data_IF_111413707749
#
_entry.id   IF_111413707749
#
_cell.length_a   1.000
_cell.length_b   1.000
_cell.length_c   1.000
_cell.angle_alpha   90.00
_cell.angle_beta   90.00
_cell.angle_gamma   90.00
#
_symmetry.space_group_name_H-M   'P 1'
#
loop_
_entity.id
_entity.type
_entity.pdbx_description
1 polymer ?
#
# COMPACT_ATOMS: atom_id res chain seq x y z
N UNK A 1 9.44 -9.75 -45.56
CA UNK A 1 9.83 -10.43 -45.09
C UNK A 1 10.34 -10.44 -43.28
N UNK A 2 11.19 -9.71 -43.60
CA UNK A 2 11.63 -9.07 -42.12
C UNK A 2 10.76 -8.38 -41.66
N UNK A 3 9.80 -7.76 -41.65
CA UNK A 3 8.56 -7.44 -40.45
C UNK A 3 7.36 -8.05 -39.75
N UNK A 4 7.87 -9.56 -40.18
CA UNK A 4 7.00 -10.43 -40.00
C UNK A 4 7.71 -11.21 -38.97
N UNK A 5 9.20 -11.24 -38.99
CA UNK A 5 9.70 -11.80 -38.04
C UNK A 5 10.05 -11.12 -37.04
N UNK A 6 10.20 -9.91 -36.77
CA UNK A 6 10.25 -8.89 -35.71
C UNK A 6 8.84 -8.76 -34.65
N UNK A 7 7.91 -8.89 -35.56
CA UNK A 7 6.34 -9.12 -34.49
C UNK A 7 6.50 -10.12 -34.01
N UNK A 8 7.11 -11.12 -34.48
CA UNK A 8 6.76 -12.97 -33.66
C UNK A 8 7.80 -12.80 -33.14
N UNK A 9 9.07 -12.20 -32.75
CA UNK A 9 10.05 -12.22 -32.19
C UNK A 9 9.84 -11.52 -30.88
N UNK A 10 9.22 -10.04 -31.32
CA UNK A 10 8.32 -9.30 -30.06
C UNK A 10 7.25 -9.79 -28.86
N UNK A 11 6.03 -10.31 -30.11
CA UNK A 11 5.13 -11.47 -29.51
C UNK A 11 5.65 -12.63 -28.30
N UNK A 12 6.36 -13.36 -28.83
CA UNK A 12 7.53 -14.34 -28.21
C UNK A 12 8.02 -14.00 -27.00
N UNK A 13 9.18 -12.44 -26.90
CA UNK A 13 9.65 -12.00 -26.08
C UNK A 13 8.63 -11.52 -25.23
N UNK A 14 7.41 -11.07 -25.63
CA UNK A 14 6.44 -10.71 -24.22
C UNK A 14 5.54 -11.76 -23.35
N UNK A 15 5.53 -13.11 -24.32
CA UNK A 15 4.72 -14.11 -24.15
C UNK A 15 5.68 -15.31 -23.27
N UNK A 16 6.65 -15.14 -23.50
CA UNK A 16 7.83 -15.24 -22.28
C UNK A 16 7.97 -14.21 -21.06
N UNK A 17 8.05 -13.40 -20.98
CA UNK A 17 7.63 -12.45 -20.01
C UNK A 17 7.10 -12.62 -19.36
N UNK A 18 5.63 -12.67 -19.87
CA UNK A 18 4.24 -13.14 -19.35
C UNK A 18 4.41 -14.15 -18.38
N UNK A 19 4.87 -15.25 -19.21
CA UNK A 19 5.59 -16.52 -19.08
C UNK A 19 6.23 -16.86 -17.53
N UNK A 20 7.01 -16.30 -17.90
CA UNK A 20 8.21 -15.56 -16.42
C UNK A 20 7.53 -15.04 -14.98
N UNK A 21 6.43 -14.37 -15.32
CA UNK A 21 5.97 -13.76 -14.25
C UNK A 21 5.00 -14.46 -13.58
N UNK A 22 4.37 -15.60 -14.63
CA UNK A 22 3.74 -16.70 -14.45
C UNK A 22 4.03 -17.79 -13.32
N UNK A 23 5.45 -18.18 -13.82
CA UNK A 23 6.54 -19.32 -13.56
C UNK A 23 6.76 -19.15 -12.12
N UNK A 24 7.07 -17.94 -11.52
CA UNK A 24 7.51 -17.59 -9.96
C UNK A 24 6.19 -17.42 -9.23
N UNK A 25 5.14 -17.70 -9.75
CA UNK A 25 3.63 -16.84 -8.86
C UNK A 25 4.00 -18.17 -7.61
N UNK A 26 4.35 -19.43 -7.83
CA UNK A 26 4.52 -20.90 -6.97
C UNK A 26 5.80 -21.35 -6.86
N UNK A 27 6.52 -20.36 -6.86
CA UNK A 27 8.23 -20.79 -6.81
C UNK A 27 8.99 -19.54 -6.46
N UNK A 28 10.28 -19.81 -6.05
CA UNK A 28 11.32 -18.70 -5.70
C UNK A 28 11.81 -18.32 -6.61
N UNK A 29 11.99 -16.83 -6.90
CA UNK A 29 12.62 -16.14 -7.54
C UNK A 29 14.43 -16.46 -7.85
N UNK A 30 14.48 -17.06 -8.54
CA UNK A 30 15.93 -17.84 -9.09
C UNK A 30 17.41 -16.25 -8.58
N UNK A 31 18.75 -16.77 -8.39
CA UNK A 31 19.30 -15.58 -8.08
C UNK A 31 19.97 -14.65 -9.11
N UNK A 32 19.81 -15.52 -10.22
CA UNK A 32 19.84 -14.99 -12.05
C UNK A 32 18.59 -13.60 -12.11
N UNK A 33 17.47 -13.96 -11.74
CA UNK A 33 16.68 -13.19 -11.78
C UNK A 33 16.40 -11.64 -10.78
N UNK A 34 17.71 -11.97 -10.13
CA UNK A 34 17.34 -10.75 -8.92
C UNK A 34 17.95 -9.52 -9.34
N UNK A 35 17.56 -8.41 -9.12
CA UNK A 35 17.34 -7.25 -9.56
C UNK A 35 18.79 -6.20 -8.64
N UNK A 36 19.34 -5.46 -9.13
CA UNK A 36 20.38 -4.43 -9.17
C UNK A 36 19.68 -3.47 -7.09
N UNK A 37 20.89 -2.68 -6.49
CA UNK A 37 20.31 -1.51 -5.70
C UNK A 37 19.44 -1.24 -6.61
N UNK A 38 20.23 -0.39 -7.85
CA UNK A 38 19.30 0.99 -8.35
C UNK A 38 17.76 0.59 -9.13
N UNK A 39 17.44 -0.69 -9.76
CA UNK A 39 16.08 -0.70 -9.46
C UNK A 39 15.51 -0.81 -8.45
N UNK A 40 15.85 -1.43 -7.31
CA UNK A 40 14.96 -1.47 -5.97
C UNK A 40 14.62 0.04 -5.71
N UNK A 41 16.18 1.06 -5.64
CA UNK A 41 15.86 2.42 -5.58
C UNK A 41 15.14 2.89 -6.39
N UNK A 42 14.77 2.60 -7.91
CA UNK A 42 14.02 3.39 -8.73
C UNK A 42 12.35 3.05 -8.20
N UNK A 43 11.70 1.46 -8.22
CA UNK A 43 10.53 0.85 -7.92
C UNK A 43 10.17 1.95 -6.51
N UNK A 44 10.97 1.73 -5.10
CA UNK A 44 10.60 2.31 -4.07
C UNK A 44 10.16 3.80 -4.31
N UNK A 45 11.29 4.58 -4.88
CA UNK A 45 11.29 6.25 -5.31
C UNK A 45 9.67 6.44 -6.46
N UNK A 46 9.15 5.39 -6.87
CA UNK A 46 8.12 5.29 -7.80
C UNK A 46 7.15 4.90 -6.97
N UNK A 47 6.81 4.25 -6.11
CA UNK A 47 6.29 3.48 -4.84
C UNK A 47 5.68 5.38 -3.68
N UNK A 48 6.74 5.92 -3.50
CA UNK A 48 7.19 6.78 -2.55
C UNK A 48 6.72 8.45 -2.98
N UNK A 49 6.73 8.16 -3.93
CA UNK A 49 6.13 9.64 -4.83
C UNK A 49 4.55 9.63 -5.25
N UNK A 50 3.87 8.86 -4.69
CA UNK A 50 2.00 8.56 -4.82
C UNK A 50 1.78 9.59 -3.94
N UNK A 51 0.66 10.03 -5.25
CA UNK A 51 -0.16 11.90 -4.56
C UNK A 51 -0.68 11.55 -3.31
N UNK A 52 -0.99 10.36 -2.65
CA UNK A 52 -1.89 10.13 -1.88
C UNK A 52 -1.19 10.88 -0.24
N UNK A 53 0.23 10.32 -0.63
CA UNK A 53 0.99 11.19 -0.02
C UNK A 53 0.64 12.49 0.71
N UNK A 54 0.32 13.31 -0.18
CA UNK A 54 -0.27 14.54 -0.46
C UNK A 54 -1.56 14.83 0.85
N UNK A 55 -2.34 13.70 0.27
CA UNK A 55 -3.24 13.75 1.28
C UNK A 55 -3.48 13.38 2.86
N UNK A 56 -2.24 12.19 2.73
CA UNK A 56 -2.02 12.10 4.44
C UNK A 56 -1.65 12.66 5.09
N UNK A 57 -0.77 13.89 4.42
CA UNK A 57 0.06 15.22 5.59
C UNK A 57 -1.46 15.92 5.33
N UNK A 58 -2.24 16.14 4.61
CA UNK A 58 -2.91 16.96 4.92
C UNK A 58 -4.38 16.36 5.95
N UNK A 59 -4.50 15.48 6.02
CA UNK A 59 -5.59 15.01 7.24
C UNK A 59 -4.77 15.38 8.57
N UNK A 60 -3.49 15.66 8.63
CA UNK A 60 -2.74 15.90 10.28
C UNK A 60 -2.49 17.14 10.28
N UNK A 61 -3.47 18.17 8.96
CA UNK A 61 -3.53 19.96 9.35
C UNK A 61 -4.65 19.69 10.04
N UNK A 62 -6.09 18.50 10.11
CA UNK A 62 -7.52 18.83 10.38
C UNK A 62 -8.15 19.58 9.36
N UNK A 63 -8.98 19.06 8.42
CA UNK A 63 -9.74 19.95 7.80
C UNK A 63 -11.28 19.80 8.04
N UNK A 64 -12.29 20.74 7.46
CA UNK A 64 -13.80 20.29 7.51
C UNK A 64 -14.29 19.62 9.16
N UNK A 65 -14.20 20.03 10.13
CA UNK A 65 -14.22 19.89 11.52
C UNK A 65 -13.79 19.07 12.15
N UNK A 66 -12.49 18.35 11.35
CA UNK A 66 -11.93 16.79 12.06
C UNK A 66 -10.50 17.79 12.69
N UNK A 67 -10.42 17.36 13.53
CA UNK A 67 -9.19 17.43 14.31
C UNK A 67 -7.68 17.20 13.75
N UNK A 68 -6.69 18.32 14.18
CA UNK A 68 -5.52 18.42 13.69
C UNK A 68 -4.54 18.57 14.83
N UNK A 69 -3.41 19.11 14.39
CA UNK A 69 -2.15 19.35 15.14
C UNK A 69 -1.12 19.81 14.62
N UNK A 70 -0.38 20.37 15.57
CA UNK A 70 0.41 21.36 14.89
C UNK A 70 1.27 20.94 14.07
N UNK A 71 2.11 21.95 13.55
CA UNK A 71 3.34 21.50 12.46
C UNK A 71 4.40 20.77 13.14
N UNK A 72 4.85 21.41 14.41
CA UNK A 72 5.82 20.34 15.16
C UNK A 72 5.71 18.87 15.20
N UNK A 73 4.16 18.75 15.95
CA UNK A 73 3.14 17.68 16.30
C UNK A 73 3.39 16.67 15.08
N UNK A 74 2.87 17.22 13.91
CA UNK A 74 2.63 16.86 12.59
C UNK A 74 4.19 15.94 12.18
N UNK A 75 5.48 17.25 12.12
CA UNK A 75 6.74 16.69 11.78
C UNK A 75 7.26 15.17 12.73
N UNK A 76 6.81 15.36 13.85
CA UNK A 76 7.02 14.09 14.72
C UNK A 76 6.49 12.97 14.62
N UNK A 77 5.00 13.10 14.20
CA UNK A 77 3.98 11.83 13.10
C UNK A 77 4.79 11.39 12.22
N UNK A 78 5.00 12.22 11.18
CA UNK A 78 5.37 11.41 10.06
C UNK A 78 7.06 10.85 10.35
N UNK A 79 8.13 11.74 11.02
CA UNK A 79 9.28 10.93 11.08
C UNK A 79 8.91 9.51 11.97
N UNK A 80 8.23 9.29 13.09
CA UNK A 80 7.83 8.60 13.87
C UNK A 80 6.65 7.07 12.86
N UNK A 81 5.91 7.81 12.07
CA UNK A 81 5.13 6.77 11.43
C UNK A 81 6.12 5.87 10.06
N UNK A 82 6.66 7.21 9.45
CA UNK A 82 7.78 6.77 8.11
C UNK A 82 8.84 5.90 8.97
N UNK A 83 9.40 5.92 10.21
CA UNK A 83 10.31 5.03 10.42
C UNK A 83 10.08 4.14 10.96
N UNK A 84 8.88 4.14 11.40
CA UNK A 84 8.14 2.05 11.73
C UNK A 84 7.70 1.46 10.57
N UNK A 85 7.64 2.51 9.25
CA UNK A 85 7.39 1.70 7.72
C UNK A 85 8.68 1.54 7.78
N UNK A 86 9.47 2.17 7.42
CA UNK A 86 11.03 1.90 6.75
C UNK A 86 11.29 -0.06 8.02
N UNK A 87 11.08 -0.01 8.85
CA UNK A 87 11.36 -0.74 9.85
C UNK A 87 11.06 -2.22 9.19
N UNK A 88 9.50 -2.09 10.01
CA UNK A 88 8.71 -2.91 8.72
C UNK A 88 8.76 -3.41 7.59
N UNK A 89 9.02 -2.72 6.47
CA UNK A 89 9.52 -2.58 5.15
C UNK A 89 10.71 -3.58 4.76
N UNK A 90 11.76 -3.00 5.92
CA UNK A 90 13.03 -4.11 5.90
C UNK A 90 12.92 -5.09 6.48
N UNK A 91 12.50 -5.53 7.24
CA UNK A 91 12.31 -6.81 8.18
C UNK A 91 11.64 -7.63 7.33
N UNK A 92 10.50 -7.32 6.39
CA UNK A 92 9.75 -8.14 5.87
C UNK A 92 10.41 -8.22 4.37
N UNK A 93 10.83 -7.21 3.78
CA UNK A 93 11.91 -7.02 2.65
C UNK A 93 12.68 -7.78 2.76
N UNK A 94 13.62 -8.17 4.12
CA UNK A 94 14.39 -9.27 4.15
C UNK A 94 14.27 -10.86 4.31
N UNK A 95 13.22 -10.80 4.53
CA UNK A 95 12.22 -12.18 4.71
C UNK A 95 12.25 -12.41 3.86
N UNK A 96 11.45 -11.49 2.55
CA UNK A 96 11.25 -11.98 1.31
C UNK A 96 12.35 -12.25 0.27
N UNK A 97 13.91 -11.39 0.41
CA UNK A 97 14.96 -11.50 -0.23
C UNK A 97 16.11 -12.67 -0.26
N UNK A 98 15.78 -12.91 1.45
CA UNK A 98 16.52 -14.71 1.77
C UNK A 98 15.32 -15.51 1.19
N UNK A 99 14.07 -15.68 1.21
CA UNK A 99 13.42 -16.61 0.79
C UNK A 99 13.23 -16.92 -1.19
N UNK A 100 13.35 -15.60 -1.82
CA UNK A 100 12.77 -15.58 -2.89
C UNK A 100 11.30 -16.01 -2.84
N UNK A 101 10.63 -15.91 -1.75
CA UNK A 101 9.33 -16.46 -2.11
C UNK A 101 8.23 -14.66 -1.98
N UNK A 102 7.54 -15.03 -2.51
CA UNK A 102 5.80 -13.71 -2.61
C UNK A 102 5.26 -13.95 -1.36
N UNK A 103 4.02 -12.99 -1.08
CA UNK A 103 3.86 -13.02 0.52
C UNK A 103 2.78 -14.00 0.05
N UNK A 104 1.98 -14.54 -0.79
CA UNK A 104 1.22 -15.77 -0.53
C UNK A 104 1.93 -17.04 -0.37
N UNK A 105 2.80 -17.13 -0.53
CA UNK A 105 3.94 -18.62 -0.03
C UNK A 105 4.76 -18.38 1.09
N UNK A 106 5.02 -16.97 1.31
CA UNK A 106 5.40 -16.49 2.76
C UNK A 106 4.37 -16.64 3.97
N UNK A 107 3.57 -16.57 3.60
CA UNK A 107 2.08 -16.31 4.33
C UNK A 107 1.55 -18.15 4.47
N UNK A 108 1.32 -18.89 3.44
CA UNK A 108 1.29 -20.15 3.91
C UNK A 108 2.18 -21.05 4.63
N UNK A 109 3.98 -20.49 5.00
CA UNK A 109 4.53 -21.02 5.96
C UNK A 109 4.10 -20.53 7.01
N UNK A 110 3.53 -19.25 7.62
CA UNK A 110 3.19 -18.74 8.72
C UNK A 110 1.69 -18.88 9.55
N UNK A 111 1.20 -18.76 7.96
CA UNK A 111 -0.85 -19.22 8.46
C UNK A 111 -0.84 -20.71 8.29
N UNK A 112 -0.32 -21.57 7.42
CA UNK A 112 -0.93 -22.64 6.94
C UNK A 112 -0.89 -22.88 5.64
N UNK A 113 -1.58 -23.93 4.39
CA UNK A 113 -1.88 -23.70 3.41
C UNK A 113 -3.14 -23.23 2.82
N UNK A 114 -4.21 -23.48 4.13
CA UNK A 114 -5.58 -22.92 3.84
C UNK A 114 -5.71 -21.42 4.94
N UNK A 115 -4.92 -21.64 6.07
CA UNK A 115 -4.72 -20.23 6.53
C UNK A 115 -4.00 -18.86 6.07
N UNK A 116 -3.23 -19.47 4.82
CA UNK A 116 -3.18 -17.85 4.23
C UNK A 116 -4.13 -17.88 3.61
N UNK A 117 -5.58 -18.08 3.38
CA UNK A 117 -6.82 -17.46 3.15
C UNK A 117 -7.18 -16.27 3.75
N UNK A 118 -6.77 -15.82 4.74
CA UNK A 118 -7.31 -15.09 5.72
C UNK A 118 -6.41 -13.48 5.44
N UNK A 119 -4.77 -13.84 5.52
CA UNK A 119 -4.05 -12.82 5.39
C UNK A 119 -4.60 -11.88 3.70
N UNK A 120 -4.68 -13.14 2.81
CA UNK A 120 -4.52 -12.45 1.13
C UNK A 120 -6.05 -12.02 1.05
N UNK A 121 -6.78 -12.31 1.75
CA UNK A 121 -8.61 -11.72 1.62
C UNK A 121 -8.47 -10.59 2.18
N UNK A 122 -7.64 -10.33 3.29
CA UNK A 122 -7.74 -9.18 4.21
C UNK A 122 -6.80 -8.24 3.28
N UNK A 123 -5.66 -8.75 2.58
CA UNK A 123 -4.64 -8.15 1.26
C UNK A 123 -6.08 -7.63 -0.04
N UNK A 124 -6.65 -8.33 -0.33
CA UNK A 124 -7.57 -7.94 -1.18
C UNK A 124 -8.81 -7.08 -1.17
N UNK A 125 -9.06 -7.29 0.06
CA UNK A 125 -9.74 -5.62 0.65
C UNK A 125 -9.17 -4.58 0.72
N UNK A 126 -7.66 -4.85 1.22
CA UNK A 126 -6.69 -3.21 1.20
C UNK A 126 -6.77 -2.86 -0.15
N UNK A 127 -6.39 -3.28 -0.83
CA UNK A 127 -6.05 -3.02 -2.46
C UNK A 127 -7.57 -2.35 -3.16
N UNK A 128 -8.53 -3.56 -2.34
CA UNK A 128 -10.09 -3.00 -3.25
C UNK A 128 -10.08 -1.56 -2.82
N UNK A 129 -9.80 -1.16 -1.23
CA UNK A 129 -10.47 -0.26 -0.71
C UNK A 129 -9.17 0.83 -1.69
N UNK A 130 -8.25 0.61 -1.70
CA UNK A 130 -7.11 1.71 -2.36
C UNK A 130 -7.73 1.82 -4.10
N UNK A 131 -8.30 0.92 -4.28
CA UNK A 131 -8.68 1.46 -5.88
C UNK A 131 -9.92 2.16 -5.89
N UNK A 132 -11.15 2.08 -5.02
CA UNK A 132 -11.96 2.90 -4.54
C UNK A 132 -11.44 3.75 -4.59
N UNK A 133 -11.01 4.56 -3.64
CA UNK A 133 -10.59 5.66 -3.06
C UNK A 133 -9.60 6.21 -3.90
N UNK A 134 -8.55 5.49 -5.04
CA UNK A 134 -7.86 6.64 -6.07
C UNK A 134 -8.93 6.70 -7.38
N UNK A 135 -9.99 5.48 -7.44
CA UNK A 135 -11.08 6.30 -8.60
C UNK A 135 -11.47 7.25 -7.73
N UNK A 136 -12.45 7.49 -6.68
CA UNK A 136 -12.59 8.84 -5.97
C UNK A 136 -11.77 10.14 -5.89
N UNK A 137 -10.98 10.06 -5.70
CA UNK A 137 -10.11 11.03 -5.74
C UNK A 137 -10.20 11.61 -7.35
N UNK A 138 -9.98 10.60 -8.33
CA UNK A 138 -10.19 11.40 -9.70
C UNK A 138 -11.05 11.78 -10.23
N UNK A 139 -12.61 11.13 -10.07
CA UNK A 139 -13.86 12.01 -9.52
C UNK A 139 -13.75 12.78 -9.04
N UNK A 140 -13.67 13.44 -8.05
CA UNK A 140 -13.56 14.55 -7.06
C UNK A 140 -12.29 15.43 -8.05
N UNK A 141 -11.65 15.29 -8.85
CA UNK A 141 -10.74 16.47 -8.89
C UNK A 141 -11.50 16.80 -10.77
N UNK A 142 -11.86 16.03 -11.44
CA UNK A 142 -12.81 16.14 -12.51
C UNK A 142 -13.95 16.95 -12.68
N UNK A 143 -14.55 16.72 -11.30
CA UNK A 143 -15.57 17.56 -11.09
C UNK A 143 -15.68 18.88 -10.47
N UNK A 144 -14.69 18.98 -9.71
CA UNK A 144 -13.78 20.52 -9.62
C UNK A 144 -13.44 21.22 -10.66
N UNK A 145 -12.67 20.73 -11.75
CA UNK A 145 -12.17 21.11 -12.54
C UNK A 145 -13.46 21.23 -13.92
N UNK A 146 -14.54 20.67 -14.07
CA UNK A 146 -15.28 20.67 -14.97
C UNK A 146 -16.68 21.55 -13.50
N UNK A 147 -16.97 21.89 -12.91
CA UNK A 147 -18.22 22.40 -12.12
C UNK A 147 -19.05 21.49 -12.27
N UNK A 148 -20.09 22.17 -11.92
CA UNK A 148 -21.54 21.56 -11.75
C UNK A 148 -22.34 22.09 -13.24
N UNK A 149 -22.05 20.61 -13.82
CA UNK A 149 -22.78 21.37 -15.43
C UNK A 149 -24.16 20.80 -15.01
N UNK A 150 -24.68 20.28 -14.69
CA UNK A 150 -26.16 20.15 -15.09
C UNK A 150 -26.42 19.56 -13.68
N UNK A 151 -25.91 20.23 -12.80
CA UNK A 151 -26.89 20.73 -11.35
C UNK A 151 -28.01 19.40 -10.85
N UNK A 152 -27.38 18.23 -11.40
CA UNK A 152 -28.02 17.00 -10.78
C UNK A 152 -27.10 16.00 -9.55
N UNK A 153 -28.08 15.72 -8.47
CA UNK A 153 -27.04 15.02 -7.32
C UNK A 153 -28.08 13.42 -7.30
N UNK A 154 -27.63 12.99 -7.79
CA UNK A 154 -27.96 11.43 -7.09
C UNK A 154 -28.03 10.70 -6.34
N UNK A 155 -26.71 10.68 -5.43
CA UNK A 155 -26.77 9.71 -4.60
C UNK A 155 -25.68 10.30 -2.96
N UNK A 156 -26.49 10.46 -1.78
CA UNK A 156 -25.42 10.42 -0.75
C UNK A 156 -24.64 12.47 -1.25
N UNK A 157 -25.48 13.35 -1.82
CA UNK A 157 -25.00 14.49 -2.23
C UNK A 157 -24.27 14.37 -3.63
N UNK A 158 -23.86 13.54 -3.70
CA UNK A 158 -22.71 13.66 -5.35
C UNK A 158 -23.32 13.71 -6.06
N UNK A 159 -22.65 14.54 -7.07
CA UNK A 159 -23.45 15.02 -8.67
C UNK A 159 -23.44 13.87 -9.74
N UNK A 160 -23.88 14.07 -10.64
CA UNK A 160 -23.95 12.98 -11.57
C UNK A 160 -22.79 12.90 -12.27
N UNK A 161 -22.07 14.16 -12.30
CA UNK A 161 -20.63 14.23 -13.11
C UNK A 161 -19.69 13.47 -12.51
N UNK A 162 -19.60 13.09 -11.13
CA UNK A 162 -18.41 12.79 -10.48
C UNK A 162 -18.94 11.33 -10.34
N UNK A 163 -20.25 10.77 -10.31
CA UNK A 163 -20.55 9.71 -10.48
C UNK A 163 -20.15 8.61 -12.05
N UNK A 164 -20.07 9.71 -13.18
CA UNK A 164 -19.74 9.28 -14.26
C UNK A 164 -18.35 9.14 -14.51
N UNK A 165 -18.11 10.13 -13.78
CA UNK A 165 -16.43 10.56 -14.24
C UNK A 165 -16.02 9.01 -13.48
N UNK A 166 -15.96 8.74 -12.06
CA UNK A 166 -15.59 7.48 -11.62
C UNK A 166 -15.75 6.53 -11.79
N UNK A 167 -16.87 6.13 -12.88
CA UNK A 167 -17.05 5.03 -13.26
C UNK A 167 -16.68 5.03 -14.87
N UNK A 168 -16.32 5.79 -15.50
CA UNK A 168 -15.14 6.11 -16.35
C UNK A 168 -14.09 5.55 -16.45
N UNK A 169 -13.11 6.25 -15.62
CA UNK A 169 -11.52 6.08 -14.82
C UNK A 169 -11.98 4.65 -14.67
N UNK A 170 -12.66 4.18 -13.80
CA UNK A 170 -12.63 2.72 -12.99
C UNK A 170 -12.75 2.00 -13.87
N UNK A 171 -13.38 2.27 -15.24
CA UNK A 171 -13.11 1.26 -15.95
C UNK A 171 -12.01 1.38 -16.89
N UNK A 172 -11.40 2.61 -17.26
CA UNK A 172 -10.05 2.41 -17.92
C UNK A 172 -8.91 1.99 -16.75
N UNK A 173 -8.64 2.05 -15.89
CA UNK A 173 -8.06 1.88 -15.18
C UNK A 173 -7.85 0.12 -14.77
N UNK A 174 -9.15 -0.54 -14.63
CA UNK A 174 -9.59 -1.71 -15.02
C UNK A 174 -8.95 -2.08 -16.70
N UNK A 175 -9.48 -1.52 -17.25
CA UNK A 175 -8.73 -2.37 -18.64
C UNK A 175 -7.72 -2.45 -18.80
N UNK A 176 -6.89 -1.21 -18.36
CA UNK A 176 -5.49 -1.07 -18.26
C UNK A 176 -4.51 -1.65 -17.12
N UNK A 177 -5.46 -2.28 -16.28
CA UNK A 177 -4.91 -3.43 -15.21
C UNK A 177 -4.71 -4.87 -16.16
N UNK A 178 -6.16 -5.17 -16.49
CA UNK A 178 -6.35 -6.11 -17.40
C UNK A 178 -5.13 -6.34 -18.45
N UNK A 179 -5.00 -5.75 -19.16
CA UNK A 179 -3.81 -5.70 -20.45
C UNK A 179 -2.47 -5.74 -19.86
N UNK A 180 -1.69 -5.54 -18.57
CA UNK A 180 -0.54 -5.59 -17.88
C UNK A 180 0.08 -4.59 -17.57
N UNK A 181 1.17 -4.83 -17.15
CA UNK A 181 1.70 -3.96 -16.59
C UNK A 181 3.22 -2.86 -17.58
N UNK A 182 3.63 -3.63 -18.52
CA UNK A 182 4.35 -2.68 -19.34
C UNK A 182 4.63 -1.61 -19.85
N UNK A 183 3.31 -1.20 -20.16
CA UNK A 183 3.01 0.25 -21.04
C UNK A 183 3.49 1.03 -19.70
N UNK A 184 2.87 0.78 -18.23
CA UNK A 184 2.95 1.80 -17.69
C UNK A 184 3.78 2.01 -16.75
N UNK A 185 4.83 1.61 -16.08
CA UNK A 185 5.81 0.82 -15.91
C UNK A 185 6.76 2.91 -16.49
N UNK A 186 6.63 2.74 -17.61
CA UNK A 186 7.42 3.67 -18.94
C UNK A 186 6.94 4.88 -18.44
N UNK A 187 5.54 5.41 -18.11
CA UNK A 187 4.86 6.12 -17.86
C UNK A 187 4.99 7.11 -16.63
N UNK A 188 4.72 5.77 -15.38
CA UNK A 188 5.25 6.60 -14.08
C UNK A 188 6.55 6.26 -13.46
N UNK A 189 7.63 6.32 -14.20
CA UNK A 189 8.82 6.53 -14.10
C UNK A 189 9.10 7.88 -14.53
N UNK A 190 8.99 8.19 -15.52
CA UNK A 190 8.40 9.60 -15.93
C UNK A 190 7.96 10.70 -15.17
N UNK A 191 6.47 10.61 -14.95
CA UNK A 191 5.33 11.04 -13.80
C UNK A 191 5.84 11.52 -12.76
N UNK A 192 6.67 10.64 -11.85
CA UNK A 192 7.06 10.68 -10.57
C UNK A 192 7.94 11.75 -10.28
N UNK A 193 9.11 12.21 -10.79
CA UNK A 193 9.69 13.51 -10.66
C UNK A 193 9.09 14.64 -10.71
N UNK A 194 8.06 14.67 -11.69
CA UNK A 194 7.39 16.05 -12.23
C UNK A 194 6.54 16.20 -11.03
N UNK A 195 5.70 14.60 -10.36
CA UNK A 195 4.88 15.34 -9.50
C UNK A 195 5.44 15.71 -8.10
N UNK A 196 6.98 15.65 -7.68
CA UNK A 196 7.40 16.03 -6.91
C UNK A 196 7.57 17.93 -7.05
N UNK A 197 7.91 18.08 -7.99
CA UNK A 197 8.79 19.26 -8.50
C UNK A 197 7.46 20.32 -8.44
N UNK A 198 6.11 20.07 -8.91
CA UNK A 198 5.34 20.71 -9.24
C UNK A 198 4.47 20.42 -7.96
N UNK A 199 4.70 19.60 -6.96
CA UNK A 199 4.18 19.66 -5.17
C UNK A 199 5.06 20.61 -4.27
N UNK A 200 6.36 20.76 -4.45
CA UNK A 200 7.34 21.92 -4.05
C UNK A 200 6.68 23.32 -4.28
N UNK A 201 6.50 23.43 -5.77
CA UNK A 201 6.54 24.84 -6.80
C UNK A 201 4.84 25.20 -6.16
N UNK A 202 3.96 24.23 -6.28
CA UNK A 202 2.56 24.29 -5.74
C UNK A 202 2.41 25.07 -3.96
N UNK A 203 3.24 23.73 -3.30
CA UNK A 203 3.73 24.51 -1.71
C UNK A 203 4.51 25.88 -1.41
N UNK A 204 5.24 26.16 -2.21
CA UNK A 204 6.19 27.39 -2.32
C UNK A 204 4.79 28.86 -2.57
N UNK A 205 4.47 28.33 -3.79
CA UNK A 205 3.37 29.27 -4.15
C UNK A 205 1.63 29.60 -3.36
N UNK A 206 1.33 28.59 -2.86
CA UNK A 206 0.04 28.40 -1.67
C UNK A 206 0.70 29.33 -0.42
N UNK A 207 1.90 29.14 0.29
CA UNK A 207 2.51 29.52 1.72
C UNK A 207 2.89 31.13 1.43
N UNK A 208 3.60 31.34 -0.22
CA UNK A 208 3.75 32.78 -0.13
C UNK A 208 2.15 33.21 -0.55
N UNK A 209 1.37 33.01 -1.26
CA UNK A 209 0.17 33.37 -1.07
C UNK A 209 -0.61 34.01 0.23
N UNK A 210 -0.92 32.50 0.81
CA UNK A 210 -1.25 33.08 2.40
C UNK A 210 -0.19 34.27 3.19
N UNK A 211 0.68 34.32 2.81
CA UNK A 211 1.27 35.70 3.43
C UNK A 211 2.65 35.21 3.75
N UNK A 212 3.46 34.32 3.43
CA UNK A 212 5.07 33.72 4.24
C UNK A 212 4.60 32.69 5.21
N UNK A 213 5.61 31.65 5.67
CA UNK A 213 5.84 30.71 6.26
C UNK A 213 5.84 31.34 7.59
N UNK A 214 5.64 32.42 8.33
CA UNK A 214 5.78 32.53 9.72
C UNK A 214 3.88 32.77 9.66
N UNK A 215 3.40 33.25 8.47
CA UNK A 215 1.77 33.40 9.27
C UNK A 215 1.28 31.84 9.14
N UNK A 216 1.90 30.70 8.01
CA UNK A 216 1.40 29.43 8.23
C UNK A 216 1.76 28.76 9.77
N UNK A 217 2.98 28.70 9.68
CA UNK A 217 3.46 28.32 11.44
C UNK A 217 2.61 29.00 12.53
N UNK A 218 1.77 30.42 12.56
CA UNK A 218 1.00 30.78 13.15
C UNK A 218 -0.38 29.95 13.24
N UNK A 219 -0.74 29.67 11.85
CA UNK A 219 -2.51 29.05 11.80
C UNK A 219 -1.81 27.93 12.35
N UNK A 220 -0.97 27.16 11.75
CA UNK A 220 -0.11 25.58 12.13
C UNK A 220 -0.30 25.67 13.76
N UNK A 221 -0.36 26.52 14.62
CA UNK A 221 -0.27 26.19 16.13
C UNK A 221 -1.59 26.20 16.53
N UNK A 222 -2.66 26.51 15.85
CA UNK A 222 -3.85 26.56 16.12
C UNK A 222 -4.86 25.27 16.12
N UNK A 223 -3.81 24.02 15.34
CA UNK A 223 -4.55 23.40 15.30
C UNK A 223 -4.52 22.23 16.56
N UNK A 224 -5.53 21.63 16.80
CA UNK A 224 -5.58 20.65 17.90
C UNK A 224 -6.41 19.66 18.10
N UNK A 225 -6.17 18.50 19.27
CA UNK A 225 -7.39 17.71 18.91
C UNK A 225 -7.06 16.38 18.78
N UNK A 226 -6.08 16.32 17.05
CA UNK A 226 -5.75 15.16 17.12
C UNK A 226 -4.07 14.75 17.53
N UNK A 227 -4.29 13.04 18.65
CA UNK A 227 -3.19 12.73 19.19
C UNK A 227 -2.10 12.32 18.28
N UNK A 228 -0.98 12.04 18.75
CA UNK A 228 0.49 12.20 18.22
C UNK A 228 0.24 10.26 18.02
N UNK A 229 -0.25 9.25 19.16
CA UNK A 229 -0.25 8.06 18.34
C UNK A 229 -1.40 7.55 17.75
N UNK A 230 -2.64 8.73 17.39
CA UNK A 230 -2.95 8.61 16.46
C UNK A 230 -2.90 8.59 14.78
N UNK A 231 -1.98 9.93 14.93
CA UNK A 231 -1.35 10.51 13.74
C UNK A 231 -0.33 9.32 13.08
N UNK A 232 0.42 8.47 13.99
CA UNK A 232 1.18 7.65 13.93
C UNK A 232 0.30 6.82 13.29
N UNK A 233 -0.48 6.37 13.60
CA UNK A 233 -1.60 5.22 13.00
C UNK A 233 -2.18 5.30 11.93
N UNK A 234 -2.42 6.64 11.90
CA UNK A 234 -2.93 7.01 10.13
C UNK A 234 -1.89 6.66 9.38
N UNK A 235 -0.39 6.98 9.35
CA UNK A 235 0.61 7.19 8.62
C UNK A 235 0.64 5.60 8.38
N UNK A 236 0.84 5.02 9.82
CA UNK A 236 1.49 3.34 8.79
C UNK A 236 -0.06 3.27 8.77
N UNK A 237 -1.22 3.03 8.89
CA UNK A 237 -2.33 2.50 8.19
C UNK A 237 -2.09 3.05 6.58
N UNK A 238 -1.88 4.35 6.09
CA UNK A 238 -1.88 4.74 4.82
C UNK A 238 -0.51 3.51 3.90
N UNK A 239 0.08 3.59 4.72
CA UNK A 239 1.33 2.73 3.73
C UNK A 239 0.95 0.83 4.54
N UNK A 240 0.62 0.71 5.46
CA UNK A 240 0.51 -0.65 5.80
C UNK A 240 0.45 -2.18 4.87
N UNK A 241 -0.49 -1.70 3.63
CA UNK A 241 -0.89 -2.49 2.58
C UNK A 241 0.80 -2.29 1.67
N UNK A 242 1.17 -1.44 1.33
CA UNK A 242 2.42 -1.08 0.42
C UNK A 242 3.05 -1.99 1.23
N UNK A 243 3.46 -1.85 2.70
CA UNK A 243 4.87 -2.09 3.22
C UNK A 243 4.86 -3.77 3.09
N UNK A 244 3.53 -4.78 3.39
CA UNK A 244 3.61 -6.38 3.36
C UNK A 244 3.23 -6.44 1.66
N UNK A 245 2.94 -5.50 0.74
CA UNK A 245 3.40 -5.51 -0.70
C UNK A 245 4.59 -5.72 -1.00
N UNK A 246 5.15 -4.75 -0.43
CA UNK A 246 6.63 -4.77 -0.68
C UNK A 246 7.86 -6.20 -0.68
N UNK A 247 7.09 -7.82 0.05
CA UNK A 247 7.32 -8.61 -0.10
C UNK A 247 7.40 -9.14 -1.74
N UNK A 248 6.60 -8.91 -2.30
CA UNK A 248 6.24 -9.35 -3.85
C UNK A 248 7.88 -8.96 -4.26
N UNK A 249 8.01 -7.67 -4.07
CA UNK A 249 8.83 -6.27 -4.83
C UNK A 249 10.38 -7.29 -4.20
N UNK A 250 10.66 -6.87 -3.14
CA UNK A 250 11.91 -7.34 -2.11
C UNK A 250 12.27 -9.17 -2.33
N UNK A 251 11.68 -9.55 -3.06
CA UNK A 251 11.91 -11.09 -3.52
C UNK A 251 12.70 -10.73 -4.41
N UNK A 252 13.00 -9.80 -5.44
CA UNK A 252 14.16 -9.62 -6.39
C UNK A 252 15.04 -9.07 -5.77
N UNK A 253 15.16 -8.65 -4.71
CA UNK A 253 16.40 -7.60 -4.51
C UNK A 253 17.46 -8.96 -4.03
N UNK A 254 18.69 -8.29 -4.82
CA UNK A 254 20.42 -9.49 -4.39
C UNK A 254 20.87 -9.04 -3.38
N UNK A 255 20.67 -8.20 -2.65
CA UNK A 255 21.51 -8.24 -1.36
C UNK A 255 20.78 -7.25 -0.07
N UNK A 256 21.13 -7.45 1.19
CA UNK A 256 20.32 -6.67 2.36
C UNK A 256 20.38 -5.61 1.64
N UNK A 257 21.50 -4.50 1.83
CA UNK A 257 21.68 -3.47 1.29
C UNK A 257 20.43 -3.16 0.20
N UNK A 258 20.33 -3.72 -0.62
CA UNK A 258 19.32 -3.30 -1.68
C UNK A 258 17.78 -3.18 -1.61
N UNK A 259 17.45 -3.71 -0.31
CA UNK A 259 16.16 -3.70 0.46
C UNK A 259 16.51 -2.71 0.97
N UNK A 260 17.51 -2.25 1.70
CA UNK A 260 17.41 -1.16 2.76
C UNK A 260 17.65 0.07 2.10
N UNK A 261 18.36 -0.08 1.02
CA UNK A 261 18.07 1.21 -0.13
C UNK A 261 16.57 1.12 -0.24
N UNK A 262 15.88 0.21 -1.01
CA UNK A 262 14.52 0.79 -1.72
C UNK A 262 13.34 0.95 -0.26
N UNK A 263 13.52 0.81 0.60
CA UNK A 263 12.74 1.08 1.85
C UNK A 263 12.98 2.47 2.33
N UNK A 264 14.52 3.16 2.52
CA UNK A 264 15.42 4.34 2.32
C UNK A 264 14.55 5.20 1.09
N UNK A 265 14.59 4.58 0.31
CA UNK A 265 14.10 5.63 -1.02
C UNK A 265 12.55 6.05 -0.83
N UNK A 266 11.77 5.01 -0.20
CA UNK A 266 10.35 5.46 -0.07
C UNK A 266 10.22 6.22 1.36
N UNK A 267 10.63 6.24 2.32
CA UNK A 267 10.24 5.95 3.51
C UNK A 267 11.13 7.29 4.42
N UNK A 268 12.75 7.47 3.76
CA UNK A 268 13.11 8.51 3.94
C UNK A 268 13.43 9.33 3.73
N UNK A 269 13.23 9.63 2.09
CA UNK A 269 13.53 10.63 0.67
C UNK A 269 12.45 10.80 0.27
N UNK A 270 11.21 9.95 -0.10
CA UNK A 270 9.89 10.61 -1.05
C UNK A 270 8.88 10.57 -0.15
N UNK A 271 8.27 9.90 0.54
CA UNK A 271 6.69 10.12 1.06
C UNK A 271 6.88 10.92 2.38
N UNK A 272 7.57 11.25 3.25
CA UNK A 272 7.73 12.26 4.00
C UNK A 272 7.64 13.62 3.56
N UNK A 273 8.33 13.46 2.57
CA UNK A 273 8.38 15.12 1.95
C UNK A 273 6.90 15.62 1.17
N UNK A 274 6.31 14.38 0.61
CA UNK A 274 4.95 14.56 0.03
C UNK A 274 3.85 14.79 1.47
N UNK A 275 4.18 13.88 2.21
CA UNK A 275 3.02 14.31 3.73
C UNK A 275 3.52 15.68 4.14
N UNK A 276 4.89 16.24 4.72
CA UNK A 276 5.20 17.60 4.51
C UNK A 276 4.59 18.74 3.40
N UNK A 277 4.44 18.66 2.66
CA UNK A 277 3.80 19.39 1.42
C UNK A 277 2.23 19.20 1.83
N UNK A 278 1.91 17.97 1.76
CA UNK A 278 0.22 17.85 2.14
C UNK A 278 0.05 18.96 3.33
N UNK A 279 0.32 18.55 4.46
CA UNK A 279 0.53 19.80 5.60
C UNK A 279 0.18 20.76 5.20
N UNK A 280 1.14 21.42 4.49
CA UNK A 280 1.56 23.08 4.03
C UNK A 280 0.13 23.12 3.08
N UNK A 281 -0.02 22.52 2.16
CA UNK A 281 -1.27 23.04 1.53
C UNK A 281 -2.59 22.99 2.03
N UNK A 282 -2.55 21.96 3.17
CA UNK A 282 -3.94 21.68 3.76
C UNK A 282 -4.36 22.94 4.67
N UNK A 283 -3.25 23.39 5.47
CA UNK A 283 -2.83 24.87 6.39
C UNK A 283 -3.31 25.82 5.45
N UNK A 284 -2.91 26.09 4.00
CA UNK A 284 -3.39 27.15 3.38
C UNK A 284 -4.26 27.18 2.64
N UNK A 285 -4.96 26.13 2.47
CA UNK A 285 -6.38 25.98 1.51
C UNK A 285 -7.29 25.56 1.81
N UNK A 286 -6.97 25.39 3.42
CA UNK A 286 -8.71 24.69 3.75
C UNK A 286 -9.09 23.35 3.62
N UNK A 287 -7.88 22.60 2.23
CA UNK A 287 -8.43 21.58 1.88
C UNK A 287 -7.53 20.41 2.30
N UNK A 288 -7.41 19.01 2.79
CA UNK A 288 -6.45 18.42 2.44
C UNK A 288 -6.09 17.84 1.08
N UNK A 289 -6.84 17.95 -0.07
CA UNK A 289 -6.65 17.63 -1.11
C UNK A 289 -6.61 18.86 -2.03
N UNK A 290 -4.92 19.67 -1.31
CA UNK A 290 -4.77 21.05 -2.24
C UNK A 290 -4.77 21.00 -3.81
N UNK A 291 -5.28 19.98 -4.41
CA UNK A 291 -5.05 20.14 -5.97
C UNK A 291 -6.45 20.67 -6.36
N UNK A 292 -7.26 20.69 -5.81
CA UNK A 292 -8.51 21.52 -5.59
C UNK A 292 -7.81 22.88 -5.92
N UNK A 293 -7.11 23.33 -5.02
CA UNK A 293 -6.53 24.63 -5.44
C UNK A 293 -6.00 25.14 -6.39
N UNK A 294 -5.23 24.08 -7.05
CA UNK A 294 -4.13 24.01 -8.29
C UNK A 294 -5.14 24.20 -9.25
N UNK A 295 -6.37 23.84 -9.79
CA UNK A 295 -7.17 23.64 -10.56
C UNK A 295 -7.74 25.29 -10.23
N UNK A 296 -8.50 25.75 -9.55
CA UNK A 296 -9.17 27.35 -9.12
C UNK A 296 -7.65 28.08 -9.12
N UNK A 297 -6.98 27.89 -9.50
CA UNK A 297 -5.49 29.24 -9.29
C UNK A 297 -4.46 28.78 -11.16
N UNK A 298 -5.24 28.90 -11.95
CA UNK A 298 -5.37 29.23 -13.26
C UNK A 298 -4.95 28.27 -14.31
N UNK A 299 -4.48 28.08 -15.62
CA UNK A 299 -5.21 27.07 -16.45
C UNK A 299 -3.94 26.21 -16.64
N UNK A 300 -2.75 26.96 -16.39
CA UNK A 300 -1.10 26.06 -15.97
C UNK A 300 -1.48 25.12 -15.27
N UNK A 301 -1.67 25.86 -13.68
CA UNK A 301 -1.52 25.13 -12.82
C UNK A 301 -2.92 23.74 -12.82
N UNK A 302 -3.88 23.86 -13.72
CA UNK A 302 -4.97 23.32 -13.85
C UNK A 302 -4.26 22.22 -14.46
N UNK A 303 -4.01 22.32 -15.95
CA UNK A 303 -3.67 21.40 -16.88
C UNK A 303 -2.66 20.44 -15.90
N UNK A 304 -1.60 20.99 -15.20
CA UNK A 304 -0.21 20.64 -14.78
C UNK A 304 -0.90 19.38 -14.02
N UNK A 305 -1.69 19.96 -13.03
CA UNK A 305 -2.23 19.29 -11.69
C UNK A 305 -3.04 17.93 -12.00
N UNK A 306 -3.97 18.33 -12.71
CA UNK A 306 -4.95 17.43 -13.39
C UNK A 306 -4.57 16.03 -14.16
N UNK A 307 -3.12 16.48 -15.27
CA UNK A 307 -2.75 15.73 -16.13
C UNK A 307 -1.53 14.80 -15.30
N UNK A 308 -0.70 15.35 -14.56
CA UNK A 308 0.08 14.41 -13.67
C UNK A 308 -0.48 14.00 -12.41
N UNK A 309 -1.44 14.38 -11.61
CA UNK A 309 -2.19 13.67 -10.46
C UNK A 309 -2.95 12.73 -11.59
N UNK A 310 -3.54 12.60 -12.82
CA UNK A 310 -4.28 11.61 -12.71
C UNK A 310 -3.28 10.30 -13.48
N UNK A 311 -1.94 10.91 -14.10
CA UNK A 311 -1.26 9.75 -14.45
C UNK A 311 -0.43 9.12 -13.33
N UNK A 312 -0.33 9.81 -12.52
CA UNK A 312 0.01 9.30 -10.94
C UNK A 312 -0.85 8.17 -10.76
N UNK A 313 -1.69 8.80 -10.21
CA UNK A 313 -3.01 7.99 -9.62
C UNK A 313 -3.32 6.76 -10.71
N UNK A 314 -3.31 6.78 -11.97
CA UNK A 314 -3.59 5.84 -12.68
C UNK A 314 -2.11 4.73 -12.71
N UNK A 315 -1.02 5.11 -12.59
CA UNK A 315 -0.22 3.82 -12.27
C UNK A 315 -0.79 2.99 -10.96
N UNK A 316 -0.47 3.90 -9.89
CA UNK A 316 -0.76 3.24 -8.72
C UNK A 316 -2.10 2.26 -8.45
N UNK A 317 -3.15 2.87 -9.30
CA UNK A 317 -4.44 2.05 -9.46
C UNK A 317 -4.57 0.84 -9.92
N UNK A 318 -3.99 0.78 -11.10
CA UNK A 318 -3.19 -0.30 -11.60
C UNK A 318 -2.34 -1.54 -10.78
N UNK A 319 -1.55 -1.30 -9.89
CA UNK A 319 -0.23 -1.79 -9.28
C UNK A 319 -1.80 -2.57 -8.10
N UNK A 320 -2.75 -1.94 -7.71
CA UNK A 320 -4.51 -2.31 -6.56
C UNK A 320 -4.63 -3.52 -6.90
N UNK A 321 -4.93 -3.36 -8.38
CA UNK A 321 -5.91 -4.58 -9.05
C UNK A 321 -4.91 -5.83 -9.73
N UNK A 322 -3.55 -5.30 -10.15
CA UNK A 322 -2.64 -6.39 -10.31
C UNK A 322 -2.76 -7.19 -8.90
N UNK A 323 -2.33 -6.64 -7.74
CA UNK A 323 -2.06 -7.36 -6.53
C UNK A 323 -2.96 -7.96 -5.94
N UNK A 324 -4.21 -7.48 -6.41
CA UNK A 324 -5.63 -7.92 -6.16
C UNK A 324 -5.73 -9.58 -6.24
N UNK A 325 -5.70 -9.29 -7.59
CA UNK A 325 -5.12 -10.97 -8.17
C UNK A 325 -4.46 -12.12 -7.84
N UNK A 326 -3.39 -11.22 -7.76
CA UNK A 326 -2.54 -11.86 -6.52
C UNK A 326 -2.65 -12.61 -5.80
N UNK A 327 -3.65 -12.16 -4.53
CA UNK A 327 -4.14 -12.22 -3.63
C UNK A 327 -5.39 -13.24 -3.75
N UNK A 328 -6.55 -12.80 -4.86
CA UNK A 328 -7.39 -13.66 -4.70
C UNK A 328 -7.32 -15.03 -5.72
N UNK A 329 -6.57 -15.06 -6.73
CA UNK A 329 -6.15 -16.32 -7.63
C UNK A 329 -5.92 -17.25 -6.51
N UNK A 330 -4.41 -17.50 -5.69
CA UNK A 330 -4.02 -18.39 -4.38
C UNK A 330 -5.03 -18.68 -3.83
N UNK A 331 -5.53 -17.54 -2.87
CA UNK A 331 -6.55 -18.46 -2.05
C UNK A 331 -8.03 -19.22 -2.57
N UNK A 332 -8.52 -19.38 -3.57
CA UNK A 332 -9.55 -19.67 -4.59
C UNK A 332 -8.73 -20.80 -4.92
N UNK A 333 -7.16 -21.14 -5.82
CA UNK A 333 -6.72 -21.96 -5.88
C UNK A 333 -7.00 -23.14 -4.40
N UNK A 334 -6.70 -22.61 -3.49
CA UNK A 334 -6.05 -23.50 -2.28
C UNK A 334 -7.93 -24.04 -2.06
N UNK A 335 -8.80 -23.60 -2.54
CA UNK A 335 -10.36 -24.45 -2.22
C UNK A 335 -10.50 -25.16 -3.15
N UNK A 336 -9.49 -25.50 -3.81
CA UNK A 336 -9.77 -26.09 -5.56
C UNK A 336 -10.49 -25.40 -6.95
N UNK A 337 -10.86 -23.73 -6.33
CA UNK A 337 -11.30 -23.20 -7.32
C UNK A 337 -10.70 -22.68 -8.39
N UNK A 338 -10.49 -22.71 -9.52
CA UNK A 338 -9.54 -22.14 -10.66
C UNK A 338 -10.10 -20.87 -11.47
N UNK A 339 -9.69 -19.93 -10.77
CA UNK A 339 -9.83 -18.40 -11.20
C UNK A 339 -8.80 -17.90 -12.17
N UNK A 340 -9.48 -17.94 -13.40
CA UNK A 340 -8.82 -16.93 -14.19
C UNK A 340 -8.34 -15.50 -14.23
N UNK A 341 -7.04 -14.78 -13.85
CA UNK A 341 -6.63 -13.45 -13.19
C UNK A 341 -7.08 -12.59 -14.08
N UNK A 342 -7.75 -12.43 -15.23
CA UNK A 342 -8.27 -11.67 -16.19
C UNK A 342 -10.38 -11.38 -15.73
N UNK A 343 -10.43 -12.20 -15.28
CA UNK A 343 -12.09 -12.43 -14.17
C UNK A 343 -12.07 -11.65 -12.46
N UNK A 344 -11.28 -11.94 -12.69
CA UNK A 344 -10.73 -11.63 -10.98
C UNK A 344 -10.15 -9.82 -11.01
N UNK A 345 -9.73 -9.20 -11.66
CA UNK A 345 -9.67 -8.21 -12.02
C UNK A 345 -10.48 -6.87 -12.71
N UNK A 346 -11.83 -7.86 -13.63
CA UNK A 346 -12.33 -7.42 -13.77
C UNK A 346 -13.22 -7.26 -13.28
N UNK A 347 -14.03 -8.35 -12.26
CA UNK A 347 -14.39 -8.48 -11.54
C UNK A 347 -14.24 -7.10 -10.17
N UNK A 348 -13.69 -7.30 -9.81
CA UNK A 348 -12.68 -6.34 -8.35
C UNK A 348 -12.82 -4.94 -9.45
N UNK A 349 -12.17 -4.59 -10.41
CA UNK A 349 -12.05 -3.39 -11.26
C UNK A 349 -13.84 -2.76 -10.84
N UNK A 350 -14.56 -3.71 -11.33
CA UNK A 350 -16.01 -3.47 -11.49
C UNK A 350 -16.66 -2.73 -9.79
N UNK A 351 -16.29 -3.67 -9.08
CA UNK A 351 -16.98 -3.55 -7.78
C UNK A 351 -15.84 -2.09 -6.92
N UNK A 352 -14.97 -1.95 -6.82
CA UNK A 352 -14.76 -0.57 -6.63
C UNK A 352 -14.03 0.41 -7.39
N UNK A 353 -14.79 0.26 -8.94
CA UNK A 353 -15.34 1.63 -9.38
C UNK A 353 -16.38 1.75 -8.98
N UNK A 354 -17.65 0.71 -8.69
CA UNK A 354 -18.80 0.94 -8.16
C UNK A 354 -18.37 1.81 -6.79
N UNK A 355 -18.16 1.68 -5.97
CA UNK A 355 -17.45 1.98 -4.54
C UNK A 355 -16.86 3.27 -4.43
N UNK A 356 -15.96 3.55 -5.60
CA UNK A 356 -15.69 4.94 -5.76
C UNK A 356 -16.73 6.00 -6.07
N UNK A 357 -17.56 5.91 -7.40
CA UNK A 357 -18.76 6.42 -7.69
C UNK A 357 -19.95 6.62 -6.57
N UNK A 358 -19.61 5.46 -5.27
CA UNK A 358 -20.44 5.74 -4.60
C UNK A 358 -20.39 6.81 -3.22
N UNK A 359 -18.64 7.55 -3.67
CA UNK A 359 -18.03 7.89 -2.77
C UNK A 359 -17.43 7.33 -1.83
N UNK A 360 -16.50 6.61 -1.71
CA UNK A 360 -16.04 6.00 -0.98
C UNK A 360 -14.86 6.86 -0.71
N UNK A 361 -14.02 7.04 -1.00
CA UNK A 361 -13.01 8.80 -0.78
C UNK A 361 -13.85 9.40 -0.24
N UNK A 362 -14.71 9.74 -0.61
CA UNK A 362 -15.35 11.52 0.50
C UNK A 362 -15.60 11.05 1.82
N UNK A 363 -16.24 10.11 2.13
CA UNK A 363 -17.22 9.62 3.55
C UNK A 363 -16.38 8.48 4.32
N UNK A 364 -15.80 7.84 3.72
CA UNK A 364 -14.79 6.62 4.31
C UNK A 364 -13.41 6.56 4.44
N UNK A 365 -12.52 7.49 3.41
CA UNK A 365 -10.95 7.28 3.46
C UNK A 365 -10.98 7.57 4.48
N UNK A 366 -10.94 8.41 5.13
CA UNK A 366 -10.03 8.81 7.10
C UNK A 366 -10.32 7.77 7.79
N UNK A 367 -11.74 7.12 7.91
CA UNK A 367 -11.70 5.61 8.75
C UNK A 367 -11.26 4.66 8.41
N UNK A 368 -11.58 4.20 7.09
CA UNK A 368 -10.31 3.09 5.98
C UNK A 368 -9.47 3.23 6.31
N UNK A 369 -8.55 4.49 6.29
CA UNK A 369 -6.74 4.65 6.84
C UNK A 369 -6.49 4.14 8.44
N UNK A 370 -7.35 4.70 8.96
CA UNK A 370 -7.29 4.47 10.49
C UNK A 370 -7.35 3.31 11.11
N UNK A 371 -8.77 2.35 10.39
CA UNK A 371 -8.58 0.93 10.56
C UNK A 371 -7.67 0.12 9.88
N UNK A 372 -6.92 0.20 8.65
CA UNK A 372 -5.80 -0.07 8.23
C UNK A 372 -4.62 0.16 9.39
N UNK A 373 -4.23 1.18 10.03
CA UNK A 373 -3.33 1.43 10.72
C UNK A 373 -3.76 0.85 11.82
N UNK A 374 -5.02 0.59 12.53
CA UNK A 374 -5.01 -0.01 13.72
C UNK A 374 -5.37 -1.86 13.96
N UNK A 375 -5.79 -2.05 12.93
CA UNK A 375 -6.17 -3.59 12.39
C UNK A 375 -5.26 -4.52 12.00
N UNK A 376 -4.97 -3.90 10.89
CA UNK A 376 -4.30 -4.90 9.72
C UNK A 376 -2.41 -4.83 9.95
N UNK A 377 -2.34 -3.70 10.66
CA UNK A 377 -0.69 -4.05 11.03
C UNK A 377 -0.32 -5.55 11.16
N UNK A 378 -0.84 -5.85 12.87
CA UNK A 378 -0.73 -6.69 12.99
C UNK A 378 -0.29 -8.44 12.38
N UNK A 379 -1.06 -7.95 11.05
CA UNK A 379 -0.99 -9.37 9.87
C UNK A 379 0.51 -10.05 9.70
N UNK A 380 1.50 -8.77 10.10
CA UNK A 380 2.99 -8.66 9.66
C UNK A 380 3.23 -9.74 10.93
N UNK A 381 2.89 -9.40 11.99
CA UNK A 381 3.41 -10.17 13.45
C UNK A 381 3.62 -11.16 13.52
N UNK A 382 2.99 -12.55 12.95
CA UNK A 382 3.24 -14.42 12.68
C UNK A 382 4.34 -14.30 11.65
N UNK A 383 4.31 -13.56 10.27
CA UNK A 383 5.42 -13.29 9.50
C UNK A 383 6.65 -13.14 10.08
N UNK A 384 7.20 -11.56 10.76
CA UNK A 384 8.09 -11.91 11.67
C UNK A 384 8.28 -12.46 12.74
N UNK A 385 7.32 -13.22 13.57
CA UNK A 385 7.61 -13.67 14.83
C UNK A 385 8.38 -15.35 14.04
N UNK A 386 7.87 -15.99 13.33
CA UNK A 386 8.04 -17.00 12.13
C UNK A 386 9.53 -16.99 12.16
N UNK A 387 9.92 -15.94 11.15
CA UNK A 387 11.11 -15.76 10.41
C UNK A 387 12.33 -15.31 11.24
N UNK A 388 12.15 -14.64 12.50
CA UNK A 388 13.65 -14.15 13.36
C UNK A 388 13.34 -14.46 14.53
N UNK A 389 12.44 -15.68 15.09
CA UNK A 389 12.16 -16.15 16.18
C UNK A 389 11.73 -17.50 16.07
N UNK A 390 11.10 -17.97 15.36
CA UNK A 390 10.66 -19.32 16.06
C UNK A 390 11.24 -20.28 15.17
N UNK A 391 11.23 -19.83 13.47
CA UNK A 391 12.33 -21.12 12.73
C UNK A 391 13.25 -20.38 11.95
N UNK A 392 13.43 -19.42 12.41
CA UNK A 392 14.78 -18.49 12.11
C UNK A 392 15.35 -19.14 10.31
N UNK A 393 16.52 -20.08 10.48
CA UNK A 393 17.13 -20.83 9.41
C UNK A 393 16.37 -21.96 8.52
N UNK A 394 15.20 -22.22 9.86
CA UNK A 394 14.44 -23.09 8.59
C UNK A 394 13.44 -22.92 7.74
N UNK A 395 13.24 -21.28 8.15
CA UNK A 395 12.16 -20.67 7.18
C UNK A 395 12.40 -20.24 5.79
N UNK A 396 13.95 -20.58 5.65
CA UNK A 396 14.79 -20.40 4.17
C UNK A 396 14.37 -21.27 3.26
N UNK A 397 14.21 -22.66 3.76
CA UNK A 397 14.72 -23.45 3.42
C UNK A 397 12.80 -24.18 3.60
N UNK A 398 12.48 -24.06 4.32
CA UNK A 398 10.64 -24.22 4.44
C UNK A 398 9.44 -24.90 2.73
N UNK A 399 9.32 -25.53 2.56
CA UNK A 399 8.59 -25.77 1.10
C UNK A 399 7.16 -25.64 1.97
N UNK A 400 6.70 -24.04 1.65
CA UNK A 400 4.92 -23.48 1.24
C UNK A 400 4.03 -24.82 1.16
N UNK A 401 4.61 -25.66 0.73
CA UNK A 401 3.52 -26.89 0.20
C UNK A 401 2.94 -28.04 1.13
N UNK A 402 4.23 -28.20 1.73
CA UNK A 402 4.81 -29.46 2.91
C UNK A 402 3.71 -28.98 4.41
N UNK A 403 3.34 -27.58 4.54
CA UNK A 403 2.85 -26.89 5.52
C UNK A 403 1.03 -27.45 6.09
N UNK A 404 0.86 -27.30 7.24
CA UNK A 404 -0.27 -27.75 8.01
C UNK A 404 -1.16 -26.84 7.56
N UNK A 405 -2.47 -27.75 6.55
CA UNK A 405 -3.64 -26.49 6.54
C UNK A 405 -4.03 -25.41 6.65
N UNK A 406 -3.85 -25.38 8.70
CA UNK A 406 -4.44 -24.21 9.26
C UNK A 406 -3.32 -23.90 10.47
N UNK A 407 -2.50 -23.09 10.53
CA UNK A 407 -1.31 -23.10 11.97
C UNK A 407 -2.40 -21.93 12.91
N UNK A 408 -3.06 -22.21 13.69
CA UNK A 408 -3.96 -21.98 14.27
C UNK A 408 -3.10 -20.81 15.19
N UNK A 409 -2.13 -20.97 15.66
CA UNK A 409 -1.12 -19.75 16.62
C UNK A 409 -1.39 -18.24 15.64
N UNK A 410 -0.84 -18.26 14.24
CA UNK A 410 -0.83 -17.39 13.55
C UNK A 410 -2.45 -16.37 13.42
N UNK A 411 -3.37 -17.61 13.25
CA UNK A 411 -4.66 -17.02 13.14
C UNK A 411 -5.15 -16.48 14.02
N UNK A 412 -5.08 -16.98 15.44
CA UNK A 412 -5.75 -16.39 16.61
C UNK A 412 -4.90 -15.16 17.51
N UNK A 413 -3.52 -15.28 17.14
CA UNK A 413 -2.25 -14.14 17.59
C UNK A 413 -2.92 -12.20 16.95
N UNK A 414 -3.32 -12.93 15.24
CA UNK A 414 -3.99 -11.68 14.51
C UNK A 414 -5.31 -11.49 14.83
N UNK A 415 -6.39 -12.42 14.61
CA UNK A 415 -7.50 -12.27 14.96
C UNK A 415 -7.34 -11.13 16.64
N UNK A 416 -6.84 -11.87 17.63
CA UNK A 416 -6.74 -11.08 18.73
C UNK A 416 -6.02 -9.79 18.86
N UNK A 417 -5.00 -9.40 18.10
CA UNK A 417 -4.19 -8.07 17.22
C UNK A 417 -5.16 -7.55 17.25
N UNK A 418 -5.62 -7.82 16.11
CA UNK A 418 -6.85 -6.64 15.06
C UNK A 418 -7.81 -6.00 16.04
N UNK A 419 -8.23 -7.27 17.32
CA UNK A 419 -9.73 -6.51 17.75
C UNK A 419 -9.09 -5.67 18.67
N UNK A 420 -7.84 -5.94 19.39
CA UNK A 420 -7.24 -5.41 20.54
C UNK A 420 -6.58 -3.94 19.79
N UNK A 421 -6.17 -3.83 18.61
CA UNK A 421 -6.03 -2.76 17.89
C UNK A 421 -7.38 -1.93 17.82
N UNK A 422 -8.31 -2.39 17.15
CA UNK A 422 -9.64 -1.05 17.08
C UNK A 422 -9.78 -1.00 18.57
N UNK A 423 -9.53 -1.60 20.08
CA UNK A 423 -10.19 -1.29 20.95
C UNK A 423 -9.20 -0.22 21.46
N UNK A 424 -7.65 -0.33 21.07
CA UNK A 424 -6.95 0.90 21.37
C UNK A 424 -7.16 2.16 20.64
N UNK A 425 -7.64 2.00 19.29
CA UNK A 425 -7.76 3.21 18.69
C UNK A 425 -9.24 3.94 19.14
N UNK A 426 -10.26 3.64 19.73
CA UNK A 426 -11.61 3.83 19.33
C UNK A 426 -12.16 3.68 20.65
N UNK A 427 -11.94 2.76 21.79
CA UNK A 427 -12.30 2.81 23.52
C UNK A 427 -11.26 2.88 24.67
N UNK A 428 -9.85 1.95 24.51
CA UNK A 428 -9.15 2.35 25.47
C UNK A 428 -8.00 2.98 25.10
N UNK A 429 -7.47 3.90 26.15
CA UNK A 429 -6.36 4.56 25.93
C UNK A 429 -5.29 4.03 25.96
N UNK A 430 -3.99 3.88 25.63
CA UNK A 430 -2.90 3.38 25.47
C UNK A 430 -1.91 4.23 26.42
N UNK A 431 -1.20 4.17 27.33
CA UNK A 431 -0.24 4.90 28.28
C UNK A 431 0.61 5.58 27.27
N UNK A 432 0.84 6.86 27.72
CA UNK A 432 2.16 7.80 26.53
C UNK A 432 1.68 7.60 25.43
N UNK A 433 0.11 8.12 24.68
CA UNK A 433 -0.45 7.69 23.50
C UNK A 433 0.82 6.73 22.45
N UNK A 434 0.99 5.94 22.76
CA UNK A 434 1.31 4.82 22.17
C UNK A 434 0.32 4.57 20.74
N UNK A 435 0.75 4.98 19.94
CA UNK A 435 0.22 3.99 18.73
C UNK A 435 -0.74 2.72 18.45
N UNK A 436 -2.00 2.93 18.40
CA UNK A 436 -2.64 1.65 18.63
C UNK A 436 -1.93 0.06 17.90
N UNK A 437 -1.79 0.53 16.39
CA UNK A 437 -1.62 -0.22 15.61
C UNK A 437 0.22 -0.96 15.98
N UNK A 438 0.60 0.05 16.42
CA UNK A 438 2.15 -0.96 17.27
C UNK A 438 1.92 -1.90 17.90
N UNK A 439 0.99 -1.23 19.25
CA UNK A 439 0.86 -2.33 20.37
C UNK A 439 -0.26 -3.64 19.98
N UNK A 440 -1.27 -3.81 18.76
CA UNK A 440 -1.49 -4.57 18.47
C UNK A 440 -0.74 -5.33 17.54
N UNK A 441 0.31 -4.82 17.18
CA UNK A 441 1.59 -5.82 16.47
C UNK A 441 2.52 -6.91 17.50
N UNK A 442 2.94 -5.74 18.09
CA UNK A 442 3.93 -6.37 19.51
C UNK A 442 2.54 -7.40 20.21
N UNK A 443 1.50 -7.10 20.47
CA UNK A 443 0.50 -8.02 20.89
C UNK A 443 0.60 -9.44 20.13
N UNK A 444 0.26 -9.23 18.41
CA UNK A 444 0.02 -10.52 17.82
C UNK A 444 1.46 -11.19 17.86
N UNK A 445 2.93 -10.35 17.44
CA UNK A 445 4.32 -11.03 17.93
C UNK A 445 4.24 -11.91 18.95
N UNK A 446 3.85 -11.11 20.33
CA UNK A 446 4.22 -12.05 21.27
C UNK A 446 3.40 -12.94 21.19
N UNK A 447 2.18 -13.04 21.00
CA UNK A 447 1.33 -13.85 21.32
C UNK A 447 1.71 -15.08 20.10
N UNK A 448 1.71 -14.97 19.10
CA UNK A 448 1.90 -16.01 18.25
C UNK A 448 3.19 -16.83 18.95
N UNK A 449 4.23 -15.74 19.25
CA UNK A 449 5.18 -17.05 19.88
C UNK A 449 4.84 -17.86 20.94
N UNK A 450 4.33 -17.42 21.75
CA UNK A 450 3.95 -17.79 22.49
C UNK A 450 2.97 -19.36 22.35
N UNK A 451 1.57 -18.67 21.78
CA UNK A 451 1.18 -20.11 21.16
C UNK A 451 2.20 -21.10 20.16
N UNK A 452 2.60 -21.12 19.33
CA UNK A 452 3.57 -21.74 18.95
C UNK A 452 4.64 -22.63 19.52
N UNK A 453 5.05 -22.24 20.65
CA UNK A 453 5.70 -23.20 21.49
C UNK A 453 4.32 -23.74 22.54
N UNK A 454 3.63 -23.31 22.90
CA UNK A 454 2.21 -24.20 23.61
C UNK A 454 1.84 -24.93 23.07
N UNK A 455 1.66 -25.02 21.67
CA UNK A 455 0.81 -26.07 20.58
C UNK A 455 2.14 -26.50 20.17
N UNK A 456 3.32 -26.19 20.19
CA UNK A 456 4.39 -27.51 19.29
C UNK A 456 4.77 -28.65 20.41
N UNK A 457 3.95 -28.60 21.31
CA UNK A 457 3.88 -29.98 22.62
C UNK A 457 3.29 -30.78 21.74
N UNK A 458 1.97 -30.76 20.70
CA UNK A 458 1.13 -31.61 20.36
C UNK A 458 1.79 -32.74 19.11
N UNK A 459 1.38 -33.76 18.82
CA UNK A 459 2.38 -35.02 18.01
C UNK A 459 2.23 -34.55 16.33
N UNK A 460 1.05 -34.15 16.07
CA UNK A 460 0.66 -33.68 14.86
C UNK A 460 1.71 -32.73 14.29
N UNK A 461 1.73 -31.85 14.82
CA UNK A 461 3.46 -30.20 14.30
C UNK A 461 4.52 -31.21 14.27
N UNK A 462 4.88 -32.37 14.37
CA UNK A 462 6.46 -32.85 14.59
C UNK A 462 7.22 -33.50 13.47
N UNK A 463 6.28 -33.47 12.01
CA UNK A 463 6.53 -33.90 10.68
C UNK A 463 6.62 -32.20 9.59
N UNK A 464 8.06 -31.88 9.92
CA UNK A 464 8.49 -30.90 8.77
C UNK A 464 9.86 -31.29 9.20
N UNK A 465 10.61 -32.50 8.68
CA UNK A 465 12.16 -32.19 8.48
C UNK A 465 12.35 -33.51 7.84
N UNK A 466 12.02 -32.58 6.08
CA UNK A 466 12.68 -33.81 5.07
C UNK A 466 13.76 -32.59 4.52
N UNK A 467 14.95 -32.50 4.31
CA UNK A 467 15.72 -31.73 3.74
C UNK A 467 16.00 -32.14 1.95
N UNK A 468 15.41 -30.77 1.41
CA UNK A 468 15.13 -31.11 0.05
C UNK A 468 14.82 -29.63 -0.73
N UNK A 469 15.78 -29.00 -1.12
CA UNK A 469 15.71 -27.97 -2.29
C UNK A 469 16.46 -26.52 -1.41
N UNK A 470 17.45 -26.57 -1.81
CA UNK A 470 17.90 -25.20 -1.89
C UNK A 470 20.41 -25.40 -1.30
N UNK A 471 20.95 -25.08 -2.71
CA UNK A 471 22.38 -25.17 -2.07
C UNK A 471 22.35 -24.11 -1.28
N UNK A 472 23.73 -23.61 -0.56
CA UNK A 472 23.75 -22.59 0.13
C UNK A 472 24.25 -21.53 -0.14
N UNK A 473 23.56 -20.29 -0.38
CA UNK A 473 24.22 -19.33 -0.68
C UNK A 473 25.65 -18.74 -0.11
N UNK A 474 26.60 -19.03 -0.56
CA UNK A 474 27.94 -18.74 -0.41
C UNK A 474 28.13 -17.24 -0.47
N UNK A 475 28.56 -16.40 0.86
CA UNK A 475 28.35 -15.06 1.19
C UNK A 475 29.00 -14.10 0.08
#
# INVERSE_FOLDING_TARGET
MEGIRMSDHLHTAQLDEQNSHEEHMLTPVPTSQRRSWWAMFAIWVGFGYVPTGLIIGGLLAGQDGNPGMSFTDALIAISVGEGVLLVLTFLLGFAAMKTGLNLSLISRISYGKKGMILPMLIMACLTLGWFASIVGMVGDIFNVALGDVTGITVVNGLSLEYILICLIWGAVFTYSAWKGIAAIEKISSFAAPFVLVIAIVASYIMVKQFGGFDKVMVEASTREGLSRGTAVTVMVGAWIAGVIMGVDIFRYAKRTSHVFIGAMACFVLTNPLLNVVGYLGAITTGDANFITWMVQNGLVLTVMGVTLWVVALWTTNMSELYCNALYIGPSAESMGIKLPRGKIVITMGAIGSVLGALGFYSYFFSDFITILGAAFVPLAGPILADFYIIRRSEYATANPNDMPPVRWPAIISFIVGAIMGVLFQYKISIPFDFPAGLAALIITFVLHIVLSFAMSSRPEQKQITSPGFISPISN
#
